data_IF_491585382963
#
_entry.id   IF_491585382963
#
_cell.length_a   1.000
_cell.length_b   1.000
_cell.length_c   1.000
_cell.angle_alpha   90.00
_cell.angle_beta   90.00
_cell.angle_gamma   90.00
#
_symmetry.space_group_name_H-M   'P 1'
#
loop_
_entity.id
_entity.type
_entity.pdbx_description
1 polymer ?
#
# COMPACT_ATOMS: atom_id res chain seq x y z
N UNK A 1 -9.85 17.24 2.29
CA UNK A 1 -9.52 17.09 1.04
C UNK A 1 -7.78 17.63 0.84
N UNK A 2 -6.83 16.89 1.21
CA UNK A 2 -5.18 17.23 0.95
C UNK A 2 -4.61 16.17 0.07
N UNK A 3 -4.47 17.43 -0.70
CA UNK A 3 -2.98 17.23 -1.84
C UNK A 3 -1.53 17.17 -1.27
N UNK A 4 -0.94 16.49 -1.06
CA UNK A 4 0.46 16.62 -0.21
C UNK A 4 1.21 16.40 -1.87
N UNK A 5 2.22 17.32 -2.36
CA UNK A 5 3.11 17.98 -2.97
C UNK A 5 4.01 17.31 -2.53
N UNK A 6 4.65 16.21 -1.79
CA UNK A 6 6.00 15.86 -1.62
C UNK A 6 6.83 15.61 -2.04
N UNK A 7 7.93 16.45 -2.45
CA UNK A 7 9.40 16.23 -2.57
C UNK A 7 9.97 15.77 -0.98
N UNK A 8 9.04 14.55 -0.56
CA UNK A 8 9.50 14.00 0.99
C UNK A 8 10.45 13.08 0.61
N UNK A 9 11.35 12.50 1.64
CA UNK A 9 11.96 11.57 1.90
C UNK A 9 11.49 10.59 2.62
N UNK A 10 11.21 9.36 1.44
CA UNK A 10 10.66 8.36 2.20
C UNK A 10 11.16 7.59 3.32
N UNK A 11 10.47 7.20 4.52
CA UNK A 11 8.94 6.99 4.90
C UNK A 11 7.83 8.25 4.27
N UNK A 12 7.05 8.17 3.77
CA UNK A 12 5.65 9.21 4.02
C UNK A 12 4.57 8.59 4.74
N UNK A 13 4.58 8.87 5.21
CA UNK A 13 2.71 8.67 6.34
C UNK A 13 1.64 9.66 6.58
N UNK A 14 1.07 9.25 5.97
CA UNK A 14 -0.61 10.19 5.68
C UNK A 14 -1.51 9.77 7.19
N UNK A 15 -1.84 10.85 8.44
CA UNK A 15 -3.38 10.39 8.84
C UNK A 15 -4.59 9.95 8.50
N UNK A 16 -5.13 9.34 8.29
CA UNK A 16 -6.60 8.98 8.37
C UNK A 16 -7.18 8.64 9.37
N UNK A 17 -8.71 8.92 9.13
CA UNK A 17 -9.94 8.57 10.10
C UNK A 17 -10.39 7.50 9.45
N UNK A 18 -10.02 5.74 9.74
CA UNK A 18 -10.38 5.11 9.05
C UNK A 18 -10.31 4.65 7.26
N UNK A 19 -10.56 3.67 6.97
CA UNK A 19 -10.18 3.16 5.63
C UNK A 19 -11.60 2.17 4.88
N UNK A 20 -12.78 3.08 5.21
CA UNK A 20 -14.29 2.25 5.12
C UNK A 20 -14.74 2.91 3.47
N UNK A 21 -15.34 1.79 2.85
CA UNK A 21 -16.57 2.01 1.62
C UNK A 21 -16.27 3.38 1.46
N UNK A 22 -16.03 3.67 -0.15
CA UNK A 22 -15.86 4.88 -0.50
C UNK A 22 -14.68 5.54 -0.24
N UNK A 23 -13.67 5.48 0.76
CA UNK A 23 -12.41 5.61 0.90
C UNK A 23 -11.54 5.19 -0.52
N UNK A 24 -10.57 6.23 -0.65
CA UNK A 24 -9.74 6.18 -1.80
C UNK A 24 -8.18 6.28 -1.59
N UNK A 25 -7.58 5.98 -1.20
CA UNK A 25 -5.78 6.47 -1.52
C UNK A 25 -5.38 5.89 -2.86
N UNK A 26 -4.72 7.06 -3.41
CA UNK A 26 -3.81 6.98 -4.54
C UNK A 26 -2.45 7.73 -4.20
N UNK A 27 -1.39 6.84 -4.59
CA UNK A 27 -0.17 7.38 -4.79
C UNK A 27 0.11 7.12 -6.14
N UNK A 28 0.96 8.38 -6.37
CA UNK A 28 2.32 8.52 -7.91
C UNK A 28 3.40 8.18 -7.39
N UNK A 29 4.44 7.24 -7.42
CA UNK A 29 5.50 6.40 -7.12
C UNK A 29 6.41 6.16 -8.64
N UNK A 30 7.69 5.97 -8.45
CA UNK A 30 8.53 6.31 -8.89
C UNK A 30 9.75 5.16 -8.31
N UNK A 31 9.67 3.40 -8.96
CA UNK A 31 10.57 2.49 -8.30
C UNK A 31 12.12 3.04 -8.57
N UNK A 32 12.70 2.57 -7.45
CA UNK A 32 14.57 3.00 -7.41
C UNK A 32 15.43 1.36 -8.03
N UNK A 33 16.63 1.78 -8.24
CA UNK A 33 17.26 0.83 -8.32
C UNK A 33 18.43 1.15 -7.56
N UNK A 34 18.07 0.59 -6.46
CA UNK A 34 18.16 0.21 -4.82
C UNK A 34 18.35 -1.25 -4.23
N UNK A 35 19.07 -1.48 -3.40
CA UNK A 35 19.67 -3.12 -2.70
C UNK A 35 18.69 -3.94 -2.59
N UNK A 36 17.46 -2.97 -1.66
CA UNK A 36 16.45 -4.00 -1.07
C UNK A 36 15.25 -4.17 -2.45
N UNK A 37 15.04 -3.41 -3.39
CA UNK A 37 14.32 -3.58 -4.79
C UNK A 37 12.92 -3.97 -4.15
N UNK A 38 12.43 -3.90 -3.25
CA UNK A 38 10.87 -3.74 -2.59
C UNK A 38 10.49 -2.31 -2.02
N UNK A 39 9.57 -2.20 -2.17
CA UNK A 39 8.48 -1.26 -1.41
C UNK A 39 7.21 -1.83 -0.40
N UNK A 40 6.70 -0.90 0.39
CA UNK A 40 5.59 -1.36 1.27
C UNK A 40 4.53 -0.28 1.12
N UNK A 41 3.26 -0.08 1.07
CA UNK A 41 2.30 0.63 1.57
C UNK A 41 1.55 0.04 2.58
N UNK A 42 1.70 0.84 3.64
CA UNK A 42 0.45 -0.11 5.28
C UNK A 42 -0.03 0.59 5.62
N UNK A 43 -1.33 -0.01 5.95
CA UNK A 43 -2.15 0.58 7.01
C UNK A 43 -2.38 0.12 7.98
N UNK A 44 -2.08 1.52 9.08
CA UNK A 44 -1.69 1.12 10.16
C UNK A 44 -2.70 1.42 11.19
N UNK A 45 -2.83 0.96 12.70
CA UNK A 45 -3.42 0.85 13.60
C UNK A 45 -2.51 1.06 14.88
N UNK A 46 -1.84 2.56 14.89
CA UNK A 46 -0.56 2.20 16.15
C UNK A 46 0.45 1.49 15.54
N UNK A 47 0.99 0.63 16.47
CA UNK A 47 1.82 -0.70 16.08
C UNK A 47 1.44 -1.35 15.17
N UNK A 48 0.61 -1.66 14.59
CA UNK A 48 0.37 -2.47 14.53
C UNK A 48 -0.09 -2.30 13.01
N UNK A 49 -0.28 -3.40 11.85
CA UNK A 49 -0.12 -3.28 10.19
C UNK A 49 -1.40 -3.79 9.81
N UNK A 50 -2.77 -3.25 9.63
CA UNK A 50 -3.99 -3.90 9.22
C UNK A 50 -3.91 -4.37 8.27
N UNK A 51 -3.22 -3.60 7.07
CA UNK A 51 -2.73 -4.06 5.63
C UNK A 51 -1.59 -3.87 5.15
N UNK A 52 -0.58 -4.99 4.81
CA UNK A 52 1.00 -4.74 4.46
C UNK A 52 0.54 -4.98 2.80
N UNK A 53 1.11 -3.93 2.20
CA UNK A 53 1.35 -4.39 0.51
C UNK A 53 2.49 -4.24 0.48
N UNK A 54 3.36 -5.26 0.11
CA UNK A 54 4.65 -5.32 -0.34
C UNK A 54 5.11 -6.17 -1.68
N UNK A 55 5.59 -5.38 -2.72
CA UNK A 55 6.22 -5.38 -3.69
C UNK A 55 7.37 -5.96 -3.56
N UNK A 56 7.93 -7.03 -3.95
CA UNK A 56 9.64 -7.05 -4.17
C UNK A 56 9.56 -7.65 -5.28
N UNK A 57 10.27 -6.61 -6.16
CA UNK A 57 10.95 -6.58 -7.45
C UNK A 57 11.79 -7.50 -7.78
N UNK A 58 12.53 -8.05 -7.04
CA UNK A 58 13.98 -8.78 -7.30
C UNK A 58 13.10 -10.27 -7.39
N UNK A 59 12.10 -10.82 -6.57
CA UNK A 59 11.78 -12.00 -6.12
C UNK A 59 10.21 -11.77 -7.37
N UNK A 60 9.85 -10.96 -8.28
CA UNK A 60 8.73 -10.49 -8.76
C UNK A 60 7.52 -10.93 -8.18
N UNK A 61 7.26 -10.86 -7.39
CA UNK A 61 6.39 -11.39 -6.59
C UNK A 61 6.13 -10.02 -5.27
N UNK A 62 4.22 -10.16 -5.23
CA UNK A 62 3.52 -9.69 -3.86
C UNK A 62 3.38 -10.07 -2.53
N UNK A 63 3.57 -9.78 -1.66
CA UNK A 63 3.02 -10.13 -0.20
C UNK A 63 1.97 -9.23 -0.03
N UNK A 64 1.25 -9.78 0.45
CA UNK A 64 0.30 -9.35 1.37
C UNK A 64 0.14 -10.15 2.86
N UNK A 65 -0.30 -9.25 3.69
CA UNK A 65 -0.07 -9.49 5.01
C UNK A 65 -0.50 -8.37 6.28
N UNK A 66 -1.05 -8.67 7.76
CA UNK A 66 -1.41 -8.18 8.47
C UNK A 66 -0.39 -8.41 9.84
N UNK A 67 0.24 -7.46 10.34
CA UNK A 67 0.69 -7.19 11.68
C UNK A 67 0.05 -6.78 12.51
N UNK A 68 -0.05 -7.80 14.13
CA UNK A 68 -1.19 -7.72 14.77
C UNK A 68 -0.10 -8.31 15.99
N UNK A 69 -0.25 -7.40 16.98
CA UNK A 69 0.09 -7.57 18.46
C UNK A 69 1.63 -8.32 18.42
N UNK A 70 2.51 -7.60 17.68
CA UNK A 70 4.25 -7.91 17.20
C UNK A 70 4.18 -9.14 16.63
N UNK A 71 3.45 -9.52 16.02
CA UNK A 71 3.88 -10.85 15.12
C UNK A 71 2.87 -10.69 13.80
N UNK A 72 3.47 -11.32 12.57
CA UNK A 72 3.18 -11.36 11.62
C UNK A 72 2.13 -12.46 11.23
N UNK A 73 1.21 -12.36 10.35
CA UNK A 73 -0.05 -12.94 10.82
C UNK A 73 0.16 -14.36 9.22
N UNK A 74 -0.61 -14.69 8.83
CA UNK A 74 -0.51 -15.67 7.60
C UNK A 74 -0.43 -14.77 6.12
N UNK A 75 0.56 -15.43 5.29
CA UNK A 75 1.11 -14.49 4.14
C UNK A 75 -0.01 -14.66 3.19
N UNK A 76 -0.26 -13.86 2.37
CA UNK A 76 -1.24 -14.12 1.21
C UNK A 76 -0.35 -13.25 -0.14
N UNK A 77 0.15 -14.69 -0.75
CA UNK A 77 0.83 -14.73 -1.91
C UNK A 77 0.56 -14.88 -3.50
N UNK A 78 -0.56 -14.15 -3.67
CA UNK A 78 -1.29 -14.20 -5.06
C UNK A 78 -0.44 -14.38 -6.15
N UNK A 79 -0.95 -15.62 -6.81
CA UNK A 79 -0.09 -16.15 -8.88
C UNK A 79 -0.89 -14.87 -9.29
N UNK A 80 0.00 -13.76 -9.80
CA UNK A 80 -0.12 -12.42 -10.38
C UNK A 80 0.95 -12.44 -11.28
N UNK A 81 0.67 -11.32 -12.40
CA UNK A 81 1.29 -10.92 -13.72
C UNK A 81 2.28 -9.75 -12.48
N UNK A 82 3.22 -10.06 -12.41
CA UNK A 82 4.17 -8.61 -11.58
C UNK A 82 4.26 -7.53 -12.04
N UNK A 83 3.56 -6.57 -11.83
CA UNK A 83 3.70 -5.45 -12.77
C UNK A 83 4.61 -4.00 -12.32
N UNK A 84 5.74 -4.67 -11.58
CA UNK A 84 6.30 -3.53 -11.59
C UNK A 84 7.63 -3.72 -11.99
N UNK A 85 8.29 -3.17 -12.47
CA UNK A 85 9.64 -2.63 -12.86
C UNK A 85 10.71 -1.49 -12.79
N UNK A 86 11.86 -1.82 -12.56
CA UNK A 86 13.04 -0.25 -12.22
C UNK A 86 13.20 0.73 -12.65
N UNK A 87 13.16 1.77 -12.36
CA UNK A 87 12.86 2.75 -12.44
C UNK A 87 11.79 3.65 -12.97
N UNK A 88 10.61 2.91 -13.04
CA UNK A 88 9.14 3.14 -13.92
C UNK A 88 8.36 3.68 -12.95
N UNK A 89 7.43 4.83 -13.53
CA UNK A 89 6.70 5.43 -12.58
C UNK A 89 5.02 4.52 -12.59
N UNK A 90 4.47 4.59 -11.38
CA UNK A 90 3.35 3.93 -11.35
C UNK A 90 2.42 4.71 -10.54
N UNK A 91 1.07 4.51 -11.15
CA UNK A 91 -0.29 4.90 -10.04
C UNK A 91 -0.26 3.82 -9.44
N UNK A 92 -0.66 4.03 -8.19
CA UNK A 92 -1.29 2.93 -7.43
C UNK A 92 -2.30 3.19 -6.74
N UNK A 93 -3.75 2.10 -6.88
CA UNK A 93 -5.35 3.00 -6.13
C UNK A 93 -5.56 2.01 -5.55
N UNK A 94 -5.79 1.95 -3.85
CA UNK A 94 -6.26 1.34 -2.82
C UNK A 94 -7.90 1.49 -2.86
N UNK A 95 -8.73 1.05 -2.97
CA UNK A 95 -9.89 1.00 -2.47
C UNK A 95 -11.00 0.95 -1.74
N UNK A 96 -11.22 1.38 -0.41
CA UNK A 96 -12.42 0.45 0.35
C UNK A 96 -13.43 -0.06 -0.29
N UNK A 97 -14.13 -1.34 -0.53
CA UNK A 97 -14.92 -1.87 -0.69
C UNK A 97 -16.20 -2.17 0.40
N UNK A 98 -17.18 -2.36 0.18
CA UNK A 98 -18.18 -2.40 1.17
C UNK A 98 -17.46 -3.44 1.95
N UNK A 99 -17.24 -4.56 1.79
CA UNK A 99 -17.03 -6.00 2.29
C UNK A 99 -15.90 -6.08 3.25
N UNK A 100 -15.30 -5.31 3.97
CA UNK A 100 -13.88 -5.02 4.70
C UNK A 100 -12.98 -5.45 3.89
N UNK A 101 -12.48 -5.17 2.87
CA UNK A 101 -11.71 -5.09 1.27
C UNK A 101 -11.17 -4.36 1.16
N UNK A 102 -9.65 -4.18 0.25
CA UNK A 102 -9.28 -3.34 -0.41
C UNK A 102 -8.86 -4.00 -1.64
N UNK A 103 -9.71 -3.01 -2.78
CA UNK A 103 -9.17 -3.09 -4.05
C UNK A 103 -7.74 -2.44 -4.70
N UNK A 104 -6.84 -3.02 -5.25
CA UNK A 104 -5.82 -2.86 -5.44
C UNK A 104 -5.83 -2.92 -7.11
N UNK A 105 -5.75 -1.55 -7.66
CA UNK A 105 -5.17 -1.35 -8.81
C UNK A 105 -3.73 -0.22 -9.30
N UNK A 106 -2.87 -0.92 -10.53
CA UNK A 106 -1.83 -0.22 -11.04
C UNK A 106 -2.11 -0.01 -12.12
N UNK A 107 -1.91 1.14 -12.51
CA UNK A 107 -2.24 2.06 -13.45
C UNK A 107 -3.38 1.63 -14.27
N UNK A 108 -4.34 1.93 -13.74
CA UNK A 108 -5.67 1.71 -13.52
C UNK A 108 -5.91 0.01 -13.72
N UNK A 109 -5.66 -0.72 -13.79
CA UNK A 109 -5.75 -2.26 -14.33
C UNK A 109 -5.76 -3.10 -12.00
N UNK A 110 -7.07 -3.89 -12.62
CA UNK A 110 -6.91 -4.51 -11.14
C UNK A 110 -5.83 -5.34 -11.24
N UNK A 111 -5.16 -5.08 -9.54
CA UNK A 111 -4.33 -6.42 -9.17
C UNK A 111 -4.88 -7.34 -8.29
N UNK A 112 -5.22 -7.13 -7.16
CA UNK A 112 -5.39 -7.74 -5.86
C UNK A 112 -6.75 -7.44 -5.53
N UNK A 113 -7.63 -8.21 -4.38
CA UNK A 113 -8.42 -7.68 -3.02
C UNK A 113 -7.58 -8.71 -2.10
N UNK A 114 -7.41 -7.49 -0.85
CA UNK A 114 -7.04 -7.96 0.09
C UNK A 114 -7.94 -7.50 1.12
N UNK A 115 -8.55 -8.74 1.66
CA UNK A 115 -9.77 -8.83 2.48
C UNK A 115 -8.85 -8.50 4.32
N UNK A 116 -9.50 -7.24 5.02
CA UNK A 116 -8.46 -7.36 6.16
C UNK A 116 -9.48 -8.42 6.85
N UNK A 117 -8.26 -8.22 7.76
CA UNK A 117 -8.57 -9.94 8.75
C UNK A 117 -9.17 -9.12 10.53
N UNK A 118 -9.23 -8.05 10.30
CA UNK A 118 -9.60 -6.92 11.82
C UNK A 118 -10.12 -5.54 10.72
N UNK A 119 -11.11 -5.19 11.93
CA UNK A 119 -11.81 -3.50 11.21
C UNK A 119 -11.02 -2.66 9.84
N UNK A 120 -11.63 -2.39 9.16
CA UNK A 120 -11.09 -1.17 8.16
C UNK A 120 -10.94 0.46 8.92
N UNK A 121 -11.98 0.49 10.27
CA UNK A 121 -12.47 1.44 10.78
C UNK A 121 -10.86 1.72 11.28
N UNK A 122 -10.50 0.93 11.96
CA UNK A 122 -9.30 1.07 13.10
C UNK A 122 -7.90 1.84 12.21
N UNK A 123 -7.98 1.61 10.78
CA UNK A 123 -6.96 2.25 10.35
C UNK A 123 -6.72 3.81 10.51
N UNK A 124 -5.25 4.56 11.11
CA UNK A 124 -4.98 5.83 11.58
C UNK A 124 -3.99 6.59 10.94
N UNK A 125 -3.32 5.80 10.01
CA UNK A 125 -2.34 6.15 9.18
C UNK A 125 -2.40 5.26 7.88
N UNK A 126 -1.88 5.57 6.94
CA UNK A 126 -0.99 5.22 5.54
C UNK A 126 0.42 5.39 5.49
N UNK A 127 1.00 4.68 5.09
CA UNK A 127 2.63 4.77 5.37
C UNK A 127 3.30 4.27 3.82
N UNK A 128 3.82 4.91 3.28
CA UNK A 128 4.31 4.56 1.81
C UNK A 128 6.00 4.46 2.00
N UNK A 129 6.78 3.06 2.63
CA UNK A 129 7.57 3.06 2.25
C UNK A 129 8.70 2.49 1.92
N UNK A 130 10.09 1.97 1.29
CA UNK A 130 11.31 1.41 1.17
C UNK A 130 11.95 2.25 -0.10
N UNK A 131 12.15 1.30 -1.68
CA UNK A 131 12.63 2.15 -2.83
C UNK A 131 12.25 2.62 -3.85
N UNK A 132 11.43 3.55 -3.08
CA UNK A 132 10.31 4.87 -4.38
C UNK A 132 10.70 5.89 -3.81
N UNK A 133 10.77 6.73 -4.90
CA UNK A 133 10.32 8.07 -4.82
C UNK A 133 8.81 7.79 -5.14
N UNK A 134 8.15 8.67 -3.83
CA UNK A 134 6.92 9.33 -3.92
C UNK A 134 6.73 10.92 -4.24
N UNK A 135 6.16 10.78 -5.67
CA UNK A 135 5.94 12.15 -6.81
C UNK A 135 4.61 12.94 -5.52
N UNK A 136 3.48 12.13 -5.78
CA UNK A 136 2.34 12.41 -4.86
C UNK A 136 1.59 11.66 -4.30
N UNK A 137 0.41 12.30 -3.06
CA UNK A 137 -0.32 10.91 -2.19
C UNK A 137 -1.67 11.28 -2.06
N UNK A 138 -2.95 11.44 -2.21
CA UNK A 138 -4.06 11.40 -2.30
C UNK A 138 -4.98 10.55 -1.56
N UNK A 139 -5.69 11.07 -0.45
CA UNK A 139 -6.62 10.43 0.03
C UNK A 139 -8.50 11.34 0.10
N UNK A 140 -9.20 10.36 -0.71
CA UNK A 140 -10.24 10.77 -0.75
C UNK A 140 -11.52 10.13 -0.33
#
# INVERSE_FOLDING_TARGET
>A
MYEYDCQRTNPVEIPVNGFQHGHRFRVVLKTLDKRNERFEINFKSGSDILMHFNPRLKDKLVIFNTFLGGSWQYEERPSLAFPFERKQIYTIEMIASSNNSVLIHVNGQFLYEFRHRNSASDVMSIEVNGDVHIHSVHVT
#
